data_IF_864546181237
#
_entry.id   IF_864546181237
#
_cell.length_a   1.000
_cell.length_b   1.000
_cell.length_c   1.000
_cell.angle_alpha   90.00
_cell.angle_beta   90.00
_cell.angle_gamma   90.00
#
_symmetry.space_group_name_H-M   'P 1'
#
loop_
_entity.id
_entity.type
_entity.pdbx_description
1 polymer ?
#
# COMPACT_ATOMS: atom_id res chain seq x y z
N UNK A 1 4.27 -25.93 1.38
CA UNK A 1 3.86 -24.74 1.33
C UNK A 1 2.75 -24.44 0.17
N UNK A 2 2.08 -23.48 0.59
CA UNK A 2 1.28 -23.87 -0.59
C UNK A 2 1.57 -22.86 -2.00
N UNK A 3 0.59 -23.25 -2.95
CA UNK A 3 1.41 -22.78 -4.31
C UNK A 3 0.58 -20.97 -4.46
N UNK A 4 1.63 -20.63 -4.74
CA UNK A 4 1.26 -18.83 -4.76
C UNK A 4 -0.51 -19.24 -5.83
N UNK A 5 -0.65 -19.97 -6.94
CA UNK A 5 -1.37 -19.88 -7.59
C UNK A 5 -2.88 -20.24 -7.11
N UNK A 6 -2.23 -21.27 -6.00
CA UNK A 6 -3.41 -21.62 -5.27
C UNK A 6 -4.13 -20.63 -4.11
N UNK A 7 -3.16 -19.96 -3.77
CA UNK A 7 -3.32 -18.62 -3.13
C UNK A 7 -3.88 -17.21 -3.64
N UNK A 8 -3.46 -17.18 -4.85
CA UNK A 8 -4.33 -16.83 -5.74
C UNK A 8 -5.55 -16.96 -6.49
N UNK A 9 -6.16 -18.19 -6.87
CA UNK A 9 -7.36 -18.69 -7.16
C UNK A 9 -8.47 -18.38 -5.77
N UNK A 10 -7.45 -18.60 -4.52
CA UNK A 10 -8.49 -18.14 -3.12
C UNK A 10 -8.43 -16.94 -2.57
N UNK A 11 -8.01 -16.00 -3.40
CA UNK A 11 -7.90 -14.38 -3.16
C UNK A 11 -7.22 -14.27 -1.50
N UNK A 12 -6.33 -15.37 -1.41
CA UNK A 12 -5.41 -15.00 -0.05
C UNK A 12 -4.46 -14.51 -0.27
N UNK A 13 -4.12 -13.70 -1.18
CA UNK A 13 -2.78 -13.15 -1.64
C UNK A 13 -3.16 -11.70 -1.04
N UNK A 14 -3.08 -11.60 0.12
CA UNK A 14 -3.15 -10.40 0.75
C UNK A 14 -1.71 -9.63 1.31
N UNK A 15 -0.80 -9.00 0.60
CA UNK A 15 0.76 -8.99 1.32
C UNK A 15 0.14 -7.39 2.03
N UNK A 16 -0.41 -6.74 2.01
CA UNK A 16 -0.49 -5.49 2.79
C UNK A 16 -1.10 -5.58 4.59
N UNK A 17 -1.98 -7.04 4.63
CA UNK A 17 -2.58 -7.16 5.60
C UNK A 17 -1.24 -8.06 6.44
N UNK A 18 -0.27 -8.63 5.65
CA UNK A 18 0.83 -9.16 6.57
C UNK A 18 1.96 -8.26 6.80
N UNK A 19 2.08 -7.24 6.19
CA UNK A 19 2.85 -6.05 6.01
C UNK A 19 2.74 -5.02 7.54
N UNK A 20 1.13 -4.65 7.21
CA UNK A 20 0.70 -3.99 8.45
C UNK A 20 0.19 -4.59 9.66
N UNK A 21 0.56 -5.59 10.24
CA UNK A 21 0.03 -6.44 11.37
C UNK A 21 1.24 -6.33 11.50
N UNK A 22 2.16 -6.51 11.29
CA UNK A 22 3.50 -7.24 11.85
C UNK A 22 5.05 -6.00 11.61
N UNK A 23 4.12 -4.34 11.35
CA UNK A 23 5.30 -3.89 11.24
C UNK A 23 4.53 -2.80 12.90
N UNK A 24 5.83 -2.89 13.56
CA UNK A 24 5.31 -1.69 14.96
C UNK A 24 5.83 -0.16 14.56
N UNK A 25 5.99 0.37 13.55
CA UNK A 25 6.84 1.44 12.82
C UNK A 25 5.54 2.02 12.33
N UNK A 26 4.83 1.04 11.36
CA UNK A 26 3.54 1.49 10.88
C UNK A 26 2.13 1.95 11.82
N UNK A 27 2.31 1.13 12.63
CA UNK A 27 1.61 1.20 14.01
C UNK A 27 2.02 2.91 14.86
N UNK A 28 2.92 2.44 14.98
CA UNK A 28 3.62 3.87 15.98
C UNK A 28 3.24 5.29 14.82
N UNK A 29 3.31 5.18 13.75
CA UNK A 29 2.86 6.23 12.68
C UNK A 29 1.94 6.81 12.64
N UNK A 30 0.86 5.51 12.54
CA UNK A 30 -0.70 5.68 12.61
C UNK A 30 -1.37 6.03 13.61
N UNK A 31 -1.17 6.05 14.71
CA UNK A 31 -0.90 6.54 16.32
C UNK A 31 -0.90 8.10 16.46
N UNK A 32 0.08 8.41 15.54
CA UNK A 32 0.91 10.00 15.32
C UNK A 32 -0.27 10.64 14.59
N UNK A 33 -0.95 9.58 13.61
CA UNK A 33 -1.60 10.25 12.36
C UNK A 33 -2.72 11.14 13.31
N UNK A 34 -3.64 9.67 14.28
CA UNK A 34 -4.86 10.28 14.72
C UNK A 34 -4.35 10.94 15.71
N UNK A 35 -3.14 11.45 16.75
CA UNK A 35 -3.30 12.48 17.71
C UNK A 35 -3.78 13.39 16.68
N UNK A 36 -2.80 13.65 15.92
CA UNK A 36 -2.86 15.02 15.12
C UNK A 36 -3.75 15.51 14.76
N UNK A 37 -5.00 14.22 13.93
CA UNK A 37 -6.18 15.21 13.46
C UNK A 37 -6.89 14.95 14.49
N UNK A 38 -6.88 14.54 16.53
CA UNK A 38 -7.32 15.14 16.96
C UNK A 38 -7.26 16.65 17.67
N UNK A 39 -5.93 16.86 17.30
CA UNK A 39 -5.86 18.41 17.53
C UNK A 39 -5.84 19.29 16.84
N UNK A 40 -5.80 18.90 15.43
CA UNK A 40 -6.22 19.52 13.87
C UNK A 40 -7.95 19.93 14.32
N UNK A 41 -8.38 18.92 14.53
CA UNK A 41 -9.94 18.96 15.18
C UNK A 41 -10.33 19.97 16.05
N UNK A 42 -9.61 20.04 17.31
CA UNK A 42 -9.25 21.20 18.23
C UNK A 42 -9.29 22.69 18.01
N UNK A 43 -8.32 22.69 17.13
CA UNK A 43 -7.82 24.16 16.50
C UNK A 43 -8.26 24.41 15.52
N UNK A 44 -9.30 23.94 14.03
CA UNK A 44 -9.82 24.69 13.80
C UNK A 44 -11.22 24.66 13.54
N UNK A 45 -11.98 25.18 12.84
CA UNK A 45 -13.52 25.56 12.93
C UNK A 45 -13.86 24.48 12.08
N UNK A 46 -15.04 23.90 11.92
CA UNK A 46 -15.77 22.93 10.93
C UNK A 46 -15.14 22.46 9.31
N UNK A 47 -15.58 23.99 8.88
CA UNK A 47 -15.11 24.01 7.51
C UNK A 47 -13.46 23.91 7.11
N UNK A 48 -12.72 24.51 7.93
CA UNK A 48 -11.22 24.08 7.63
C UNK A 48 -11.01 22.40 7.68
N UNK A 49 -11.54 22.39 8.90
CA UNK A 49 -11.33 20.25 9.60
C UNK A 49 -11.90 19.50 8.38
N UNK A 50 -13.12 19.99 7.46
CA UNK A 50 -13.57 19.44 6.33
C UNK A 50 -12.73 19.34 4.84
N UNK A 51 -12.23 20.27 4.59
CA UNK A 51 -10.86 20.74 3.85
C UNK A 51 -9.63 19.71 3.93
N UNK A 52 -9.41 19.78 5.47
CA UNK A 52 -8.22 18.94 5.52
C UNK A 52 -8.92 17.31 5.55
N UNK A 53 -9.91 17.60 5.60
CA UNK A 53 -9.97 15.40 6.01
C UNK A 53 -10.60 15.15 4.38
N UNK A 54 -10.81 15.87 3.48
CA UNK A 54 -10.98 16.03 1.77
C UNK A 54 -9.70 15.59 1.18
N UNK A 55 -8.57 16.37 1.70
CA UNK A 55 -7.29 16.40 1.35
C UNK A 55 -6.77 15.34 1.46
N UNK A 56 -7.00 14.98 2.95
CA UNK A 56 -6.27 13.33 2.83
C UNK A 56 -6.72 12.01 2.21
N UNK A 57 -8.29 12.57 2.10
CA UNK A 57 -8.72 11.69 1.29
C UNK A 57 -8.26 11.10 -0.07
N UNK A 58 -8.13 12.38 -0.88
CA UNK A 58 -7.77 12.22 -1.95
C UNK A 58 -6.49 11.90 -2.36
N UNK A 59 -5.47 12.65 -0.87
CA UNK A 59 -4.03 11.89 -0.99
C UNK A 59 -4.15 10.34 -0.92
N UNK A 60 -4.96 10.13 -0.32
CA UNK A 60 -5.12 8.56 0.33
C UNK A 60 -5.68 7.32 -1.12
N UNK A 61 -6.22 8.03 -1.61
CA UNK A 61 -6.43 7.58 -2.97
C UNK A 61 -6.01 7.23 -3.79
N UNK A 62 -5.33 8.52 -3.96
CA UNK A 62 -3.93 8.67 -4.77
C UNK A 62 -3.46 8.38 -4.48
N UNK A 63 -2.67 7.71 -3.14
CA UNK A 63 -1.56 6.81 -3.47
C UNK A 63 -1.92 5.56 -3.40
N UNK A 64 -2.97 5.20 -3.46
CA UNK A 64 -3.43 4.08 -3.47
C UNK A 64 -3.15 3.61 -5.41
N UNK A 65 -3.67 4.41 -5.88
CA UNK A 65 -4.11 4.29 -7.13
C UNK A 65 -2.30 3.99 -7.52
N UNK A 66 -1.81 4.73 -7.23
CA UNK A 66 -0.09 4.60 -7.52
C UNK A 66 0.79 3.40 -7.17
N UNK A 67 0.19 3.31 -5.65
CA UNK A 67 0.82 2.17 -5.31
C UNK A 67 0.25 0.43 -5.62
N UNK A 68 -0.85 1.04 -6.51
CA UNK A 68 -1.73 -0.23 -7.45
C UNK A 68 -0.94 -0.30 -8.57
N UNK A 69 -0.39 0.64 -9.43
CA UNK A 69 -0.06 0.50 -10.91
C UNK A 69 1.75 0.31 -10.30
N UNK A 70 2.09 0.49 -9.44
CA UNK A 70 3.93 0.44 -9.39
C UNK A 70 3.77 -1.04 -9.01
N UNK A 71 2.98 -1.74 -7.73
CA UNK A 71 3.01 -3.22 -8.01
C UNK A 71 2.71 -4.55 -9.59
N UNK A 72 1.96 -3.67 -10.10
CA UNK A 72 1.18 -4.42 -11.48
C UNK A 72 2.30 -4.30 -12.38
N UNK A 73 3.02 -2.99 -12.34
CA UNK A 73 4.33 -2.91 -12.82
C UNK A 73 5.41 -3.03 -12.81
N UNK A 74 5.70 -3.79 -11.30
CA UNK A 74 6.95 -4.21 -10.79
C UNK A 74 6.80 -5.41 -11.08
N UNK A 75 5.75 -6.36 -10.82
CA UNK A 75 5.14 -7.95 -11.29
C UNK A 75 5.79 -7.70 -12.56
N UNK A 76 5.18 -7.41 -13.45
CA UNK A 76 5.49 -7.41 -14.65
C UNK A 76 6.82 -7.34 -15.17
N UNK A 77 7.55 -6.32 -14.67
CA UNK A 77 9.12 -6.19 -15.14
C UNK A 77 10.19 -7.30 -13.85
N UNK A 78 9.66 -7.76 -13.17
CA UNK A 78 10.33 -8.92 -12.57
C UNK A 78 9.92 -10.07 -13.41
N UNK A 79 8.86 -10.17 -14.42
CA UNK A 79 8.91 -11.58 -14.79
C UNK A 79 9.68 -11.39 -16.35
N UNK A 80 9.58 -10.02 -16.44
CA UNK A 80 10.37 -10.07 -17.50
C UNK A 80 11.89 -10.41 -17.98
N UNK A 81 12.86 -9.68 -16.71
CA UNK A 81 14.07 -9.87 -16.27
C UNK A 81 14.20 -11.43 -15.68
N UNK A 82 13.26 -12.26 -15.52
CA UNK A 82 13.31 -13.29 -15.23
C UNK A 82 13.31 -14.15 -16.72
N UNK A 83 12.56 -13.94 -17.76
CA UNK A 83 12.81 -14.65 -18.64
C UNK A 83 13.89 -13.98 -19.42
N UNK A 84 14.53 -12.70 -19.51
CA UNK A 84 15.44 -12.32 -19.72
C UNK A 84 16.84 -13.33 -19.43
N UNK A 85 17.12 -13.30 -17.96
CA UNK A 85 17.79 -14.38 -17.62
C UNK A 85 17.82 -15.77 -17.72
N UNK A 86 16.89 -16.44 -17.87
CA UNK A 86 16.69 -17.74 -18.45
C UNK A 86 16.95 -18.25 -19.32
N UNK A 87 16.46 -17.14 -20.60
CA UNK A 87 16.65 -16.89 -21.73
C UNK A 87 18.42 -17.60 -22.22
N UNK A 88 19.05 -16.70 -21.30
CA UNK A 88 20.71 -16.60 -21.27
C UNK A 88 21.59 -17.50 -20.97
N UNK A 89 20.48 -18.65 -20.38
CA UNK A 89 21.20 -19.48 -19.50
C UNK A 89 21.38 -21.01 -20.40
N UNK A 90 21.12 -20.86 -21.71
CA UNK A 90 20.78 -21.74 -22.93
C UNK A 90 22.07 -21.62 -24.14
N UNK A 91 23.05 -20.69 -23.72
CA UNK A 91 24.45 -20.71 -24.56
C UNK A 91 25.49 -21.21 -23.73
#
# INVERSE_FOLDING_TARGET
MESIIKKLYYGSLNPDEWIIKKEPEYQKLNEQIVILLDKLKQLTNQEIFENISELMEITTETNSLETAHSFSFGFKYGAIMMMEILKNEKE
#
